data_IF_463193780631
#
_entry.id   IF_463193780631
#
_cell.length_a   1.000
_cell.length_b   1.000
_cell.length_c   1.000
_cell.angle_alpha   90.00
_cell.angle_beta   90.00
_cell.angle_gamma   90.00
#
_symmetry.space_group_name_H-M   'P 1'
#
loop_
_entity.id
_entity.type
_entity.pdbx_description
1 polymer ?
#
# COMPACT_ATOMS: atom_id res chain seq x y z
N UNK A 1 7.20 -3.58 19.94
CA UNK A 1 7.98 -2.78 19.52
C UNK A 1 8.28 -1.41 20.61
N UNK A 2 9.49 -1.11 20.58
CA UNK A 2 10.06 -0.38 21.89
C UNK A 2 9.80 0.77 21.14
N UNK A 3 10.24 0.86 19.98
CA UNK A 3 10.33 1.85 19.35
C UNK A 3 9.98 2.13 17.88
N UNK A 4 9.98 2.91 17.02
CA UNK A 4 9.84 3.20 15.69
C UNK A 4 10.78 1.95 14.89
N UNK A 5 12.21 2.08 14.88
CA UNK A 5 13.18 0.92 14.64
C UNK A 5 12.79 -0.05 14.81
N UNK A 6 12.65 -0.66 15.80
CA UNK A 6 12.05 -1.59 16.36
C UNK A 6 11.08 -2.65 15.80
N UNK A 7 10.28 -1.80 16.08
CA UNK A 7 8.73 -1.89 14.90
C UNK A 7 9.30 -2.17 13.64
N UNK A 8 9.48 -1.55 12.75
CA UNK A 8 10.14 -1.32 11.34
C UNK A 8 10.74 -2.48 11.26
N UNK A 9 11.98 -2.62 11.88
CA UNK A 9 13.05 -4.12 11.65
C UNK A 9 12.28 -5.31 12.52
N UNK A 10 11.18 -5.51 13.11
CA UNK A 10 9.90 -6.49 13.35
C UNK A 10 9.33 -7.05 11.85
N UNK A 11 8.36 -5.70 11.52
CA UNK A 11 7.62 -5.90 10.60
C UNK A 11 8.59 -6.01 8.93
N UNK A 12 10.04 -5.85 8.96
CA UNK A 12 10.84 -6.00 7.38
C UNK A 12 11.24 -7.80 7.93
N UNK A 13 11.37 -8.43 9.14
CA UNK A 13 11.71 -9.91 9.82
C UNK A 13 10.62 -10.38 9.02
N UNK A 14 9.49 -10.10 9.23
CA UNK A 14 8.18 -10.92 8.89
C UNK A 14 8.26 -10.87 7.54
N UNK A 15 8.41 -10.04 6.50
CA UNK A 15 7.91 -9.82 5.54
C UNK A 15 9.33 -10.67 4.45
N UNK A 16 10.65 -10.45 5.22
CA UNK A 16 11.62 -11.01 4.55
C UNK A 16 11.44 -12.36 4.45
N UNK A 17 11.10 -13.34 5.75
CA UNK A 17 10.38 -14.78 6.00
C UNK A 17 9.88 -14.99 5.12
N UNK A 18 8.34 -14.23 4.53
CA UNK A 18 7.77 -14.62 3.47
C UNK A 18 8.22 -14.77 2.37
N UNK A 19 9.34 -14.03 1.68
CA UNK A 19 9.90 -13.66 0.85
C UNK A 19 10.69 -14.83 0.20
N UNK A 20 11.62 -15.36 1.78
CA UNK A 20 12.50 -16.58 1.68
C UNK A 20 11.87 -18.04 1.23
N UNK A 21 10.55 -17.83 2.37
CA UNK A 21 9.96 -19.01 2.43
C UNK A 21 8.85 -19.68 1.13
N UNK A 22 8.55 -18.17 0.36
CA UNK A 22 8.17 -18.23 -0.85
C UNK A 22 8.13 -17.18 -1.63
N UNK A 23 9.54 -17.63 -2.45
CA UNK A 23 9.81 -16.12 -3.54
C UNK A 23 8.45 -15.85 -4.29
N UNK A 24 8.12 -16.28 -5.05
CA UNK A 24 6.51 -15.81 -5.81
C UNK A 24 5.94 -15.62 -4.85
N UNK A 25 5.80 -15.20 -3.74
CA UNK A 25 4.71 -14.81 -2.49
C UNK A 25 4.43 -13.50 -3.08
N UNK A 26 2.89 -13.11 -2.79
CA UNK A 26 2.06 -11.96 -3.24
C UNK A 26 1.99 -10.72 -2.20
N UNK A 27 2.76 -9.62 -1.83
CA UNK A 27 2.90 -9.13 -0.91
C UNK A 27 1.38 -7.94 -0.92
N UNK A 28 0.99 -7.83 0.09
CA UNK A 28 0.26 -6.63 0.27
C UNK A 28 0.77 -5.30 0.64
N UNK A 29 1.36 -4.44 0.21
CA UNK A 29 1.75 -2.86 0.95
C UNK A 29 1.25 -1.84 1.15
N UNK A 30 1.65 -1.17 2.38
CA UNK A 30 0.83 -0.07 2.36
C UNK A 30 2.03 1.27 2.11
N UNK A 31 1.67 2.73 1.99
CA UNK A 31 1.82 3.83 2.24
C UNK A 31 1.51 4.82 3.53
N UNK A 32 2.56 5.90 3.39
CA UNK A 32 2.68 6.37 4.53
C UNK A 32 3.99 6.66 4.98
N UNK A 33 3.72 7.08 6.30
CA UNK A 33 5.44 7.66 7.00
C UNK A 33 5.59 6.29 7.80
N UNK A 34 4.61 5.15 8.04
CA UNK A 34 5.05 4.64 8.87
C UNK A 34 5.61 3.33 8.29
N UNK A 35 5.18 2.56 7.06
CA UNK A 35 5.80 1.35 6.53
C UNK A 35 7.83 1.97 6.44
N UNK A 36 7.61 3.61 6.20
CA UNK A 36 9.12 3.49 5.17
C UNK A 36 9.98 2.76 6.08
N UNK A 37 10.60 3.18 7.72
CA UNK A 37 11.69 2.24 7.61
C UNK A 37 11.75 0.80 7.80
N UNK A 38 10.38 0.14 7.40
CA UNK A 38 10.62 -1.11 6.99
C UNK A 38 10.99 -1.62 5.98
N UNK A 39 10.82 -0.75 5.01
CA UNK A 39 11.04 -0.71 3.44
C UNK A 39 12.51 0.01 3.06
N UNK A 40 13.17 0.54 4.28
CA UNK A 40 14.32 0.90 4.45
C UNK A 40 15.36 -0.51 4.59
N UNK A 41 14.62 -1.11 5.35
CA UNK A 41 15.13 -2.19 6.14
C UNK A 41 15.37 -3.33 5.38
N UNK A 42 14.28 -3.43 4.43
CA UNK A 42 14.22 -4.72 3.30
C UNK A 42 15.27 -4.51 2.08
N UNK A 43 15.23 -3.16 1.89
CA UNK A 43 16.05 -2.60 0.96
C UNK A 43 17.73 -2.52 1.46
N UNK A 44 18.21 -2.83 2.61
CA UNK A 44 19.30 -2.94 3.63
C UNK A 44 20.02 -4.46 3.42
N UNK A 45 19.05 -5.27 3.25
CA UNK A 45 19.11 -6.68 3.57
C UNK A 45 19.25 -7.22 2.02
N UNK A 46 18.52 -6.50 0.39
CA UNK A 46 18.40 -6.71 -0.60
C UNK A 46 19.59 -6.30 -1.47
N UNK A 47 20.31 -5.10 -0.52
CA UNK A 47 21.93 -4.62 -0.81
C UNK A 47 22.78 -6.04 -0.34
N UNK A 48 22.72 -6.48 0.51
CA UNK A 48 23.68 -7.29 1.04
C UNK A 48 23.31 -8.82 0.54
N UNK A 49 22.79 -9.01 -0.40
CA UNK A 49 22.19 -10.06 -1.21
C UNK A 49 21.29 -11.30 -0.32
N UNK A 50 20.53 -10.38 0.63
CA UNK A 50 20.26 -11.87 1.79
C UNK A 50 18.21 -12.00 1.54
N UNK A 51 18.37 -11.17 0.62
CA UNK A 51 16.99 -11.21 -0.03
C UNK A 51 16.93 -10.87 -1.61
N UNK A 52 15.84 -11.55 -2.27
CA UNK A 52 15.70 -11.54 -3.98
C UNK A 52 14.41 -10.94 -3.95
N UNK A 53 13.61 -10.12 -4.44
CA UNK A 53 12.31 -9.84 -5.45
C UNK A 53 12.23 -9.95 -6.35
N UNK A 54 13.11 -10.93 -7.19
CA UNK A 54 12.57 -10.60 -8.86
C UNK A 54 11.10 -11.61 -9.19
N UNK A 55 11.15 -12.45 -8.22
CA UNK A 55 9.46 -13.02 -8.53
C UNK A 55 8.39 -12.85 -7.53
N UNK A 56 8.64 -12.03 -6.29
CA UNK A 56 8.20 -11.08 -5.66
C UNK A 56 6.71 -10.78 -6.36
N UNK A 57 5.60 -10.56 -6.34
CA UNK A 57 3.98 -9.64 -6.76
C UNK A 57 4.20 -8.88 -5.71
N UNK A 58 3.74 -7.21 -5.78
CA UNK A 58 3.05 -6.68 -4.68
C UNK A 58 1.74 -5.90 -5.04
N UNK A 59 0.77 -5.75 -4.46
CA UNK A 59 -0.79 -5.22 -4.43
C UNK A 59 -0.48 -4.14 -3.31
N UNK A 60 -1.00 -2.54 -3.72
CA UNK A 60 -0.95 -1.48 -2.55
C UNK A 60 -2.77 -1.78 -2.10
N UNK A 61 -3.38 -1.04 -1.20
CA UNK A 61 -3.96 -1.10 -0.11
C UNK A 61 -5.06 0.22 -1.32
N UNK A 62 -4.67 0.89 -1.93
CA UNK A 62 -5.50 2.53 -1.88
C UNK A 62 -4.38 3.27 -2.98
N UNK A 63 -4.91 4.14 -3.22
CA UNK A 63 -4.73 4.98 -4.42
C UNK A 63 -5.51 6.46 -4.09
N UNK A 64 -5.24 7.35 -4.47
CA UNK A 64 -5.97 8.68 -4.92
C UNK A 64 -6.65 8.95 -6.10
N UNK A 65 -7.73 8.77 -6.03
CA UNK A 65 -8.48 9.68 -7.55
C UNK A 65 -8.24 10.69 -7.55
N UNK A 66 -7.62 10.76 -9.26
CA UNK A 66 -7.60 12.12 -10.18
C UNK A 66 -5.90 12.28 -9.74
N UNK A 67 -4.99 11.41 -9.16
CA UNK A 67 -3.69 11.82 -9.08
C UNK A 67 -2.85 10.60 -10.22
N UNK A 68 -2.31 11.27 -11.01
CA UNK A 68 -1.29 10.39 -11.95
C UNK A 68 -0.31 9.60 -11.02
N UNK A 69 0.20 8.56 -11.62
CA UNK A 69 0.91 7.71 -10.87
C UNK A 69 2.76 8.03 -10.91
N UNK A 70 2.69 9.24 -11.88
CA UNK A 70 3.70 10.17 -11.77
C UNK A 70 3.45 11.33 -11.14
N UNK A 71 2.75 11.76 -10.20
CA UNK A 71 2.27 13.28 -9.17
C UNK A 71 3.05 12.38 -8.38
N UNK A 72 3.94 13.62 -7.52
CA UNK A 72 4.64 12.58 -6.36
C UNK A 72 3.52 12.97 -4.96
N UNK A 73 2.66 13.25 -4.72
CA UNK A 73 2.07 12.83 -3.99
C UNK A 73 1.20 11.16 -4.22
N UNK A 74 0.91 10.62 -5.27
CA UNK A 74 0.43 9.60 -6.04
C UNK A 74 1.14 7.97 -4.55
N UNK A 75 0.66 7.09 -4.66
CA UNK A 75 0.71 6.01 -3.62
C UNK A 75 1.62 5.24 -5.02
N UNK A 76 1.52 5.33 -6.36
CA UNK A 76 2.38 4.72 -7.10
C UNK A 76 3.56 5.28 -6.91
N UNK A 77 3.68 6.65 -6.60
CA UNK A 77 5.07 7.92 -6.73
C UNK A 77 6.04 7.12 -5.70
N UNK A 78 4.76 7.01 -4.97
CA UNK A 78 5.27 6.67 -3.20
C UNK A 78 6.03 5.53 -3.05
N UNK A 79 5.34 4.16 -3.76
CA UNK A 79 6.20 3.01 -3.50
C UNK A 79 7.40 3.13 -4.30
N UNK A 80 7.35 3.35 -5.82
CA UNK A 80 8.44 3.27 -6.65
C UNK A 80 9.66 4.07 -6.00
N UNK A 81 9.51 5.26 -4.99
CA UNK A 81 10.78 6.08 -4.58
C UNK A 81 11.52 5.16 -3.26
N UNK A 82 10.08 5.14 -2.21
CA UNK A 82 10.36 3.91 -1.50
C UNK A 82 10.75 2.68 -1.34
N UNK A 83 10.59 1.98 -1.98
CA UNK A 83 10.52 0.58 -1.95
C UNK A 83 11.27 -0.06 -3.78
N UNK A 84 10.53 0.57 -4.65
CA UNK A 84 10.24 -0.29 -5.90
C UNK A 84 11.82 -0.15 -6.97
N UNK A 85 12.03 1.18 -6.62
CA UNK A 85 13.26 1.56 -7.38
C UNK A 85 14.93 1.16 -6.83
N UNK A 86 14.84 0.98 -5.46
CA UNK A 86 15.66 0.05 -5.05
C UNK A 86 16.48 -1.25 -4.93
N UNK A 87 15.19 -2.36 -5.29
CA UNK A 87 15.57 -3.87 -5.57
C UNK A 87 15.29 -4.18 -7.06
N UNK A 88 15.08 -5.61 -7.15
CA UNK A 88 15.33 -6.17 -7.85
C UNK A 88 13.82 -6.70 -8.68
N UNK A 89 12.35 -6.08 -8.13
CA UNK A 89 11.03 -6.21 -8.32
C UNK A 89 10.97 -5.84 -9.97
N UNK A 90 10.07 -6.85 -10.39
CA UNK A 90 9.48 -6.74 -11.69
C UNK A 90 8.54 -5.84 -11.51
N UNK A 91 8.43 -4.27 -11.78
CA UNK A 91 7.32 -3.66 -11.78
C UNK A 91 6.47 -3.66 -12.32
N UNK A 92 6.30 -4.48 -13.68
CA UNK A 92 5.41 -5.35 -14.84
C UNK A 92 4.30 -5.82 -13.30
N UNK A 93 4.70 -6.40 -12.05
CA UNK A 93 4.15 -7.00 -11.30
C UNK A 93 4.28 -6.58 -9.98
N UNK A 94 3.89 -5.40 -10.06
CA UNK A 94 3.40 -4.34 -9.19
C UNK A 94 2.17 -3.51 -9.12
N UNK A 95 1.28 -3.85 -8.30
CA UNK A 95 -0.27 -3.02 -8.80
C UNK A 95 -0.82 -2.02 -7.78
N UNK A 96 -0.76 -1.22 -8.08
CA UNK A 96 -1.84 -0.19 -7.21
C UNK A 96 -2.88 0.33 -8.06
N UNK A 97 -4.34 0.74 -7.38
CA UNK A 97 -5.59 1.00 -7.87
C UNK A 97 -5.15 2.41 -9.12
N UNK A 98 -6.28 2.13 -10.17
CA UNK A 98 -6.11 3.14 -11.25
C UNK A 98 -6.73 4.51 -10.79
N UNK A 99 -5.80 5.49 -10.12
CA UNK A 99 -6.50 6.55 -9.72
C UNK A 99 -6.97 7.64 -10.97
N UNK A 100 -6.58 7.45 -11.71
CA UNK A 100 -7.30 8.18 -12.93
C UNK A 100 -8.23 7.31 -13.79
N UNK A 101 -8.81 6.33 -13.26
CA UNK A 101 -10.31 5.75 -14.35
C UNK A 101 -11.36 6.73 -13.32
N UNK A 102 -11.99 7.16 -14.18
CA UNK A 102 -13.37 8.24 -14.05
C UNK A 102 -14.24 7.70 -13.42
N UNK A 103 -14.47 6.06 -13.83
CA UNK A 103 -15.64 5.10 -13.40
C UNK A 103 -15.16 4.46 -11.91
N UNK A 104 -15.04 4.87 -10.63
CA UNK A 104 -14.73 4.22 -9.23
C UNK A 104 -15.25 2.67 -9.57
N UNK A 105 -16.47 2.50 -10.16
CA UNK A 105 -17.09 1.01 -9.71
C UNK A 105 -16.25 0.13 -10.70
N UNK A 106 -15.60 0.51 -12.11
CA UNK A 106 -14.77 -0.06 -13.06
C UNK A 106 -13.50 -0.21 -12.22
N UNK A 107 -13.05 0.76 -11.72
CA UNK A 107 -11.59 1.18 -11.45
C UNK A 107 -11.58 0.13 -10.54
N UNK A 108 -12.53 0.20 -9.48
CA UNK A 108 -12.24 -1.18 -8.20
C UNK A 108 -12.44 -2.53 -8.55
N UNK A 109 -13.37 -2.60 -9.69
CA UNK A 109 -13.92 -4.38 -9.88
C UNK A 109 -12.52 -4.58 -10.88
N UNK A 110 -12.05 -3.49 -11.93
CA UNK A 110 -10.45 -4.13 -12.56
C UNK A 110 -9.59 -4.58 -11.82
N UNK A 111 -9.12 -4.09 -10.10
CA UNK A 111 -8.54 -4.06 -9.21
C UNK A 111 -8.49 -5.26 -8.52
N UNK A 112 -9.79 -5.62 -8.57
CA UNK A 112 -10.71 -6.90 -7.46
C UNK A 112 -10.25 -8.05 -8.57
N UNK A 113 -10.23 -7.25 -10.17
CA UNK A 113 -9.56 -9.05 -10.37
C UNK A 113 -7.93 -9.28 -10.74
N UNK A 114 -7.14 -8.30 -10.93
CA UNK A 114 -6.19 -7.80 -10.67
C UNK A 114 -6.03 -8.89 -9.67
N UNK A 115 -6.05 -8.47 -8.18
CA UNK A 115 -6.09 -9.33 -7.20
C UNK A 115 -6.28 -10.80 -7.06
N UNK A 116 -7.26 -11.10 -8.04
CA UNK A 116 -8.15 -12.50 -7.80
C UNK A 116 -7.34 -13.50 -8.79
N UNK A 117 -6.64 -12.69 -9.74
CA UNK A 117 -5.65 -13.32 -11.25
C UNK A 117 -4.25 -13.63 -10.19
N UNK A 118 -3.71 -12.90 -9.00
CA UNK A 118 -2.62 -13.16 -8.47
C UNK A 118 -2.93 -14.61 -7.42
N UNK A 119 -4.26 -14.67 -7.05
CA UNK A 119 -4.17 -15.92 -6.29
C UNK A 119 -4.71 -15.41 -5.10
N UNK A 120 -4.61 -14.42 -4.40
CA UNK A 120 -4.97 -13.51 -3.85
C UNK A 120 -3.31 -12.93 -3.12
N UNK A 121 -3.41 -12.42 -1.86
CA UNK A 121 -2.37 -11.57 -1.22
C UNK A 121 -1.69 -13.12 0.06
N UNK A 122 -0.68 -13.12 0.00
CA UNK A 122 0.20 -14.14 1.19
C UNK A 122 0.48 -13.42 2.49
N UNK A 123 0.81 -12.27 2.12
CA UNK A 123 0.51 -11.28 3.57
C UNK A 123 0.76 -10.10 2.87
N UNK A 124 0.05 -9.12 4.17
CA UNK A 124 -0.68 -8.18 4.18
C UNK A 124 -0.03 -7.23 4.95
N UNK A 125 1.07 -6.31 5.05
CA UNK A 125 1.17 -5.19 5.93
C UNK A 125 -0.11 -4.02 6.02
N UNK A 126 -0.23 -3.73 7.38
CA UNK A 126 -1.55 -2.96 7.37
C UNK A 126 -0.86 -1.86 8.44
N UNK A 127 -1.32 -0.69 8.58
CA UNK A 127 -0.79 1.02 9.44
C UNK A 127 -2.27 0.48 10.49
N UNK A 128 -2.44 0.68 11.52
CA UNK A 128 -3.54 1.01 12.81
C UNK A 128 -3.45 2.53 12.93
N UNK A 129 -4.33 3.03 12.39
CA UNK A 129 -4.62 4.56 13.16
C UNK A 129 -4.95 5.06 14.38
N UNK A 130 -5.01 5.80 14.83
CA UNK A 130 -5.40 6.42 16.61
C UNK A 130 -6.24 5.75 16.43
N UNK A 131 -7.52 6.17 15.77
CA UNK A 131 -9.37 6.11 16.14
C UNK A 131 -9.69 4.46 15.88
N UNK A 132 -8.19 3.30 15.22
CA UNK A 132 -8.37 2.15 15.61
C UNK A 132 -8.67 2.13 13.67
N UNK A 133 -8.58 2.65 12.28
CA UNK A 133 -8.81 2.44 11.53
C UNK A 133 -7.82 1.98 10.86
N UNK A 134 -8.28 1.37 9.77
CA UNK A 134 -7.26 0.16 9.18
C UNK A 134 -7.23 0.75 7.36
N UNK A 135 -6.27 1.58 7.09
CA UNK A 135 -6.38 1.66 5.58
C UNK A 135 -6.98 3.01 5.45
N UNK A 136 -7.97 3.20 5.01
CA UNK A 136 -9.09 4.43 4.63
C UNK A 136 -10.64 3.65 5.27
N UNK A 137 -10.69 2.77 5.80
CA UNK A 137 -11.82 2.10 6.82
C UNK A 137 -11.50 2.64 8.13
N UNK A 138 -12.75 3.77 8.14
CA UNK A 138 -12.83 4.42 9.38
C UNK A 138 -13.79 3.25 10.26
N UNK A 139 -13.21 3.10 11.93
CA UNK A 139 -14.48 2.40 12.50
C UNK A 139 -15.87 2.94 12.30
N UNK A 140 -16.86 1.76 11.97
CA UNK A 140 -18.28 1.62 11.23
C UNK A 140 -19.07 0.06 12.19
N UNK A 141 -19.90 0.55 11.55
CA UNK A 141 -21.45 -0.66 11.88
C UNK A 141 -21.00 -1.41 10.73
N UNK A 142 -20.47 -1.14 9.38
CA UNK A 142 -20.65 -2.62 8.59
C UNK A 142 -19.21 -2.26 7.94
N UNK A 143 -18.07 -3.19 7.03
CA UNK A 143 -17.12 -3.22 6.00
C UNK A 143 -17.53 -3.36 5.11
N UNK A 144 -17.81 -2.46 4.27
CA UNK A 144 -17.36 -3.20 2.66
C UNK A 144 -16.45 -4.25 2.16
N UNK A 145 -16.90 -4.73 1.53
CA UNK A 145 -16.13 -5.90 0.95
C UNK A 145 -15.27 -5.58 -0.70
N UNK A 146 -14.74 -6.31 -0.28
CA UNK A 146 -13.66 -6.23 -1.61
C UNK A 146 -12.81 -4.55 -1.74
N UNK A 147 -12.39 -4.04 -2.97
CA UNK A 147 -12.23 -2.72 -3.40
C UNK A 147 -13.41 -2.01 -4.18
N UNK A 148 -13.32 -0.76 -2.69
CA UNK A 148 -14.38 0.18 -2.69
C UNK A 148 -13.64 1.66 -3.02
N UNK A 149 -14.24 3.09 -3.00
CA UNK A 149 -14.02 4.42 -3.46
C UNK A 149 -14.28 4.89 -2.05
N UNK A 150 -13.73 5.42 -0.97
CA UNK A 150 -14.17 6.13 -0.08
C UNK A 150 -14.12 7.53 0.34
N UNK A 151 -15.03 8.21 0.34
CA UNK A 151 -14.69 9.65 0.59
C UNK A 151 -13.72 9.46 1.94
N UNK A 152 -12.71 10.90 1.92
CA UNK A 152 -12.31 10.95 3.18
C UNK A 152 -13.15 11.98 4.09
N UNK A 153 -12.46 11.41 5.55
CA UNK A 153 -13.78 12.43 6.47
C UNK A 153 -12.53 13.96 6.74
N UNK A 154 -13.07 14.88 7.21
CA UNK A 154 -11.94 15.94 7.19
C UNK A 154 -11.32 15.79 8.09
N UNK A 155 -11.14 15.30 9.45
CA UNK A 155 -9.70 14.39 9.94
C UNK A 155 -9.03 14.14 9.15
N UNK A 156 -9.05 13.25 8.53
CA UNK A 156 -8.14 12.67 7.08
C UNK A 156 -7.35 13.58 6.25
N UNK A 157 -8.97 14.56 5.81
CA UNK A 157 -8.29 15.36 4.85
C UNK A 157 -7.24 16.24 5.79
N UNK A 158 -7.42 17.05 6.77
CA UNK A 158 -6.44 17.73 7.62
C UNK A 158 -5.02 16.96 7.98
N UNK A 159 -5.14 15.60 8.24
CA UNK A 159 -4.06 14.98 8.56
C UNK A 159 -3.48 14.95 7.33
N UNK A 160 -3.63 15.00 6.05
CA UNK A 160 -2.79 14.21 4.82
C UNK A 160 -2.61 15.90 4.32
N UNK A 161 -3.21 17.14 4.26
CA UNK A 161 -2.63 18.51 4.33
C UNK A 161 -1.71 18.99 4.01
N UNK A 162 -0.64 18.20 4.75
CA UNK A 162 0.82 18.18 4.87
C UNK A 162 1.87 17.82 4.13
N UNK A 163 0.91 17.24 3.10
CA UNK A 163 2.18 16.78 1.94
C UNK A 163 1.57 17.26 0.21
N UNK A 164 0.31 18.00 0.79
CA UNK A 164 0.08 18.86 -0.46
C UNK A 164 0.34 20.47 -0.14
N UNK A 165 0.30 21.26 -1.32
CA UNK A 165 0.66 22.60 -1.57
C UNK A 165 -0.64 23.65 -0.67
N UNK A 166 -2.26 23.09 -0.81
CA UNK A 166 -3.05 23.76 0.27
C UNK A 166 -4.10 22.49 0.22
N UNK A 167 -5.00 23.03 0.72
CA UNK A 167 -6.15 21.32 1.99
C UNK A 167 -7.04 21.65 -0.08
N UNK A 168 -7.37 22.37 -0.49
CA UNK A 168 -8.08 22.28 -1.73
C UNK A 168 -7.23 21.27 -2.47
N UNK A 169 -5.86 20.76 -2.93
CA UNK A 169 -5.42 20.06 -3.61
C UNK A 169 -5.40 18.32 -3.15
N UNK A 170 -5.87 18.05 -1.67
CA UNK A 170 -6.03 17.17 -1.24
C UNK A 170 -7.53 16.04 -1.84
N UNK A 171 -6.97 15.12 -2.86
CA UNK A 171 -8.15 14.52 -3.03
C UNK A 171 -9.14 13.83 -2.59
N UNK A 172 -10.34 13.88 -2.26
CA UNK A 172 -11.28 13.41 -1.45
C UNK A 172 -11.39 12.31 -1.74
N UNK A 173 -11.90 11.96 -2.52
CA UNK A 173 -12.35 10.50 -2.64
C UNK A 173 -10.54 9.17 -3.34
N UNK A 174 -10.57 8.03 -2.27
CA UNK A 174 -9.82 7.19 -2.69
C UNK A 174 -10.07 6.03 -3.01
N UNK A 175 -9.65 5.39 -4.01
CA UNK A 175 -10.19 3.94 -4.31
C UNK A 175 -9.51 2.97 -3.18
N UNK A 176 -10.00 2.38 -2.08
CA UNK A 176 -9.16 1.78 -1.06
C UNK A 176 -9.85 0.32 -1.43
N UNK A 177 -8.82 -0.82 -0.90
CA UNK A 177 -9.08 -1.90 -0.62
C UNK A 177 -9.11 -2.73 0.49
N UNK A 178 -10.37 -3.01 0.65
CA UNK A 178 -10.44 -4.52 1.76
C UNK A 178 -9.94 -5.56 1.77
N UNK A 179 -8.79 -5.70 2.11
CA UNK A 179 -8.55 -7.34 1.93
C UNK A 179 -8.86 -8.06 3.00
N UNK A 180 -9.71 -9.03 2.85
CA UNK A 180 -10.16 -10.11 4.23
C UNK A 180 -9.06 -10.99 4.46
N UNK A 181 -8.51 -11.00 5.60
CA UNK A 181 -7.44 -11.94 6.15
C UNK A 181 -8.09 -13.05 6.26
N UNK A 182 -7.89 -14.79 5.56
CA UNK A 182 -8.32 -15.86 5.76
C UNK A 182 -7.87 -16.47 6.53
#
# INVERSE_FOLDING_TARGET
>A
AKDYQDMSRKAANIISAQIIMKPNCVLGLATGSSPVGTYKQLIEWYKKGDLDFSQVTSVNLDEYKGLSPENDQSYRYFMNTNLFDHVNIDKTRTFVPNGLEADSDKACSEYNEIIRKQGGVDLQLLGLGHNGHIGFNEPGAAFEKETHCVDLTESTIEANKRFFESEDDVPRPVSYTHLRAH
#
